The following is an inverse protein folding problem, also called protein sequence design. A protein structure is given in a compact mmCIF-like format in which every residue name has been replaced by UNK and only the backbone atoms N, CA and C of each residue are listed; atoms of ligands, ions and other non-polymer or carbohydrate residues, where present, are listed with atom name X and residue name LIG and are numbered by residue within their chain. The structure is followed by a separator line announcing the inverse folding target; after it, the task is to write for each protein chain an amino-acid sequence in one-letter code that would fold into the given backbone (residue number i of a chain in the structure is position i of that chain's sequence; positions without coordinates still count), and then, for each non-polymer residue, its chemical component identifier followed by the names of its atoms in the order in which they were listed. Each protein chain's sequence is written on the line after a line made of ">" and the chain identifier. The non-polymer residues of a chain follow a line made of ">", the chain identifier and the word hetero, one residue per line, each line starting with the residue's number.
data_IF_153740024786
#
_entry.id   IF_153740024786
#
_cell.length_a   1.000
_cell.length_b   1.000
_cell.length_c   1.000
_cell.angle_alpha   90.00
_cell.angle_beta   90.00
_cell.angle_gamma   90.00
#
_symmetry.space_group_name_H-M   'P 1'
#
loop_
_entity.id
_entity.type
_entity.pdbx_description
1 polymer ?
#
# COMPACT_ATOMS: atom_id res chain seq x y z
N UNK A 1 -0.22 -28.61 -2.61
CA UNK A 1 -1.52 -27.86 -3.23
C UNK A 1 -1.17 -26.39 -3.26
N UNK A 2 0.14 -25.85 -3.26
CA UNK A 2 0.76 -24.49 -3.21
C UNK A 2 1.53 -24.10 -4.68
N UNK A 3 2.13 -24.77 -5.26
CA UNK A 3 2.66 -24.45 -6.22
C UNK A 3 2.22 -23.64 -7.79
N UNK A 4 0.72 -24.03 -7.56
CA UNK A 4 0.32 -23.48 -8.86
C UNK A 4 0.02 -21.97 -8.96
N UNK A 5 -0.40 -21.65 -7.33
CA UNK A 5 -0.91 -19.86 -7.41
C UNK A 5 -0.11 -19.13 -7.40
N UNK A 6 1.98 -19.42 -7.84
CA UNK A 6 2.68 -18.87 -7.79
C UNK A 6 3.28 -18.67 -8.71
N UNK A 7 2.37 -19.29 -10.07
CA UNK A 7 2.97 -19.50 -11.20
C UNK A 7 2.99 -18.09 -11.89
N UNK A 8 3.82 -17.91 -12.65
CA UNK A 8 4.32 -16.47 -13.56
C UNK A 8 4.71 -15.45 -12.61
N UNK A 9 4.78 -16.08 -11.28
CA UNK A 9 5.56 -14.68 -10.82
C UNK A 9 6.84 -14.52 -11.41
N UNK A 10 6.91 -13.39 -11.65
CA UNK A 10 8.85 -12.77 -12.15
C UNK A 10 9.70 -12.49 -10.82
N UNK A 11 8.98 -11.74 -9.63
CA UNK A 11 9.46 -11.49 -8.31
C UNK A 11 9.75 -12.49 -7.43
N UNK A 12 9.04 -12.95 -7.21
CA UNK A 12 8.81 -14.38 -6.09
C UNK A 12 10.06 -15.43 -6.15
N UNK A 13 10.61 -15.62 -5.07
CA UNK A 13 12.08 -16.51 -5.30
C UNK A 13 13.23 -16.62 -6.25
N UNK A 14 13.24 -15.25 -6.48
CA UNK A 14 14.53 -14.85 -7.56
C UNK A 14 14.90 -13.64 -7.18
N UNK A 15 16.67 -13.72 -7.76
CA UNK A 15 16.72 -12.10 -7.99
C UNK A 15 16.07 -11.06 -8.55
N UNK A 16 15.74 -9.85 -7.63
CA UNK A 16 15.08 -8.69 -8.26
C UNK A 16 15.80 -7.21 -7.62
N UNK A 17 15.98 -6.78 -8.98
CA UNK A 17 16.79 -5.06 -9.00
C UNK A 17 15.34 -3.90 -8.77
N UNK A 18 15.87 -3.43 -7.56
CA UNK A 18 14.98 -2.58 -6.72
C UNK A 18 14.54 -1.65 -7.88
N UNK A 19 13.41 -1.12 -7.65
CA UNK A 19 12.54 0.05 -9.52
C UNK A 19 13.24 1.35 -8.69
N UNK A 20 13.54 2.25 -9.86
CA UNK A 20 14.14 3.15 -9.84
C UNK A 20 13.18 4.43 -9.61
N UNK A 21 11.56 3.90 -9.98
CA UNK A 21 10.64 4.95 -9.42
C UNK A 21 9.10 3.52 -9.55
N UNK A 22 8.86 4.95 -9.23
CA UNK A 22 6.88 3.67 -8.91
C UNK A 22 6.49 3.30 -10.12
N UNK A 23 6.59 3.76 -11.14
CA UNK A 23 6.44 4.03 -12.66
C UNK A 23 7.17 2.62 -13.32
N UNK A 24 8.60 2.67 -13.03
CA UNK A 24 8.89 1.16 -13.53
C UNK A 24 8.44 0.29 -12.73
N UNK A 25 8.02 0.35 -11.39
CA UNK A 25 8.16 -1.01 -10.08
C UNK A 25 6.43 -1.86 -11.11
N UNK A 26 6.97 -3.38 -10.80
CA UNK A 26 6.13 -4.21 -10.94
C UNK A 26 5.02 -4.54 -10.10
N UNK A 27 3.87 -4.31 -9.87
CA UNK A 27 2.98 -5.39 -8.60
C UNK A 27 2.35 -6.57 -9.73
N UNK A 28 2.72 -7.08 -8.88
CA UNK A 28 2.48 -9.31 -9.09
C UNK A 28 0.72 -9.36 -8.13
N UNK A 29 0.06 -10.25 -8.38
CA UNK A 29 -0.77 -10.52 -8.32
C UNK A 29 -1.41 -12.38 -8.55
N UNK A 30 -1.43 -13.04 -6.99
CA UNK A 30 -1.98 -14.33 -6.85
C UNK A 30 -3.54 -14.98 -6.84
N UNK A 31 -4.34 -15.49 -7.27
CA UNK A 31 -5.86 -15.89 -7.16
C UNK A 31 -5.52 -16.01 -5.90
N UNK A 32 -6.48 -15.35 -5.21
CA UNK A 32 -7.43 -15.52 -4.29
C UNK A 32 -7.98 -17.06 -3.57
N UNK A 33 -7.34 -17.93 -3.05
CA UNK A 33 -7.69 -19.40 -2.59
C UNK A 33 -9.21 -19.29 -1.84
N UNK A 34 -9.96 -18.46 -1.36
CA UNK A 34 -11.01 -18.45 -0.75
C UNK A 34 -11.95 -16.96 -1.25
N UNK A 35 -11.98 -17.31 -2.38
CA UNK A 35 -12.85 -16.36 -3.03
C UNK A 35 -14.06 -16.24 -3.03
N UNK A 36 -14.89 -17.47 -2.37
CA UNK A 36 -15.94 -17.40 -1.85
C UNK A 36 -16.21 -16.82 -0.74
N UNK A 37 -15.53 -15.80 0.25
CA UNK A 37 -16.00 -15.57 1.36
C UNK A 37 -15.59 -14.19 1.15
N UNK A 38 -16.38 -13.18 2.00
CA UNK A 38 -15.38 -11.72 2.40
C UNK A 38 -14.90 -11.45 3.04
N UNK A 39 -13.41 -11.21 3.47
CA UNK A 39 -12.50 -10.81 4.50
C UNK A 39 -11.46 -9.79 4.51
N UNK A 40 -11.27 -8.75 5.21
CA UNK A 40 -9.78 -8.53 5.19
C UNK A 40 -8.58 -8.41 5.24
N UNK A 41 -8.12 -7.94 4.65
CA UNK A 41 -6.34 -8.22 4.13
C UNK A 41 -5.81 -6.49 4.42
N UNK A 42 -4.51 -6.63 5.87
CA UNK A 42 -4.07 -5.96 6.10
C UNK A 42 -2.24 -5.46 5.78
N UNK A 43 -2.35 -4.97 4.85
CA UNK A 43 -0.75 -4.36 5.34
C UNK A 43 -0.50 -2.72 5.62
N UNK A 44 0.14 -3.47 6.66
CA UNK A 44 1.26 -2.39 7.49
C UNK A 44 2.94 -2.27 6.83
N UNK A 45 2.55 -0.56 6.47
CA UNK A 45 4.51 -0.29 6.04
C UNK A 45 4.88 0.53 6.74
N UNK A 46 4.83 0.69 8.06
CA UNK A 46 5.58 1.38 8.72
C UNK A 46 7.20 2.15 8.33
N UNK A 47 7.65 1.88 7.53
CA UNK A 47 9.34 2.30 6.41
C UNK A 47 8.51 2.94 5.43
N UNK A 48 7.76 3.55 5.39
CA UNK A 48 6.79 3.98 3.92
C UNK A 48 8.26 5.83 3.76
N UNK A 49 8.82 6.27 2.64
CA UNK A 49 9.30 7.05 2.64
C UNK A 49 9.52 7.62 1.08
N UNK A 50 9.48 9.01 0.81
CA UNK A 50 9.17 9.69 -0.71
C UNK A 50 10.05 10.99 -0.19
N UNK A 51 10.17 11.71 -1.39
CA UNK A 51 10.88 13.02 -1.53
C UNK A 51 10.13 14.06 -1.72
N UNK A 52 10.20 14.87 -0.82
CA UNK A 52 9.30 16.35 -1.15
C UNK A 52 9.65 17.09 -2.12
N UNK A 53 8.50 17.04 -4.02
CA UNK A 53 8.95 17.38 -4.85
C UNK A 53 9.78 18.79 -5.01
N UNK A 54 9.39 19.89 -3.98
CA UNK A 54 10.08 21.15 -3.78
C UNK A 54 11.09 21.72 -3.12
N UNK A 55 11.40 20.21 -1.88
CA UNK A 55 12.70 19.99 -1.44
C UNK A 55 13.58 19.50 -1.42
N UNK A 56 13.64 18.55 -1.80
CA UNK A 56 14.39 17.25 -1.67
C UNK A 56 14.64 16.59 -0.44
N UNK A 57 14.00 17.21 0.09
CA UNK A 57 14.11 16.45 1.78
C UNK A 57 12.76 15.10 1.85
N UNK A 58 13.78 13.81 2.59
CA UNK A 58 12.86 13.04 2.76
C UNK A 58 11.93 13.12 3.89
N UNK A 59 10.37 12.64 3.42
CA UNK A 59 9.23 12.58 4.36
C UNK A 59 8.95 11.13 4.51
N UNK A 60 8.31 10.92 5.77
CA UNK A 60 8.30 9.38 6.01
C UNK A 60 6.72 9.43 6.38
N UNK A 61 6.30 7.90 6.31
CA UNK A 61 4.57 7.41 6.33
C UNK A 61 5.27 6.39 7.35
N UNK A 62 3.55 6.21 7.91
CA UNK A 62 3.06 4.42 8.04
C UNK A 62 1.73 4.42 7.25
N UNK A 63 2.12 3.64 6.48
CA UNK A 63 0.84 3.13 5.63
C UNK A 63 0.26 2.23 6.31
N UNK A 64 -1.12 1.99 6.43
CA UNK A 64 -2.32 1.02 6.58
C UNK A 64 -2.89 0.69 5.52
N UNK A 65 -2.48 -0.21 4.75
CA UNK A 65 -3.71 -0.63 3.64
C UNK A 65 -4.43 -1.64 3.87
N UNK A 66 -5.53 -1.22 3.86
CA UNK A 66 -6.61 -2.32 3.95
C UNK A 66 -7.44 -3.17 2.62
N UNK A 67 -7.79 -4.13 2.33
CA UNK A 67 -8.67 -4.70 1.08
C UNK A 67 -9.59 -5.77 1.69
N UNK A 68 -10.13 -5.55 1.04
CA UNK A 68 -11.06 -7.38 0.87
C UNK A 68 -11.08 -7.60 -0.83
N UNK A 69 -10.28 -8.65 -0.87
CA UNK A 69 -10.16 -9.48 -2.04
C UNK A 69 -11.41 -9.43 -2.99
N UNK A 70 -11.22 -9.44 -4.09
CA UNK A 70 -11.85 -10.18 -5.72
C UNK A 70 -11.31 -11.44 -5.59
N UNK A 71 -11.24 -11.65 -6.69
CA UNK A 71 -10.37 -12.83 -7.53
C UNK A 71 -9.09 -12.74 -7.16
N UNK A 72 -8.45 -11.45 -6.81
CA UNK A 72 -6.66 -11.25 -6.76
C UNK A 72 -6.28 -10.91 -5.11
N UNK A 73 -5.26 -11.73 -5.00
CA UNK A 73 -4.35 -11.16 -3.58
C UNK A 73 -3.11 -10.56 -4.27
N UNK A 74 -2.73 -9.30 -3.74
CA UNK A 74 -1.41 -8.88 -4.14
C UNK A 74 -0.09 -9.48 -3.61
N UNK A 75 0.83 -10.01 -4.52
CA UNK A 75 1.84 -10.52 -4.11
C UNK A 75 2.90 -9.85 -3.11
N UNK A 76 3.24 -10.31 -2.02
CA UNK A 76 3.84 -9.35 -0.48
C UNK A 76 5.04 -8.86 -1.48
N UNK A 77 6.18 -9.27 -1.71
CA UNK A 77 7.33 -9.00 -2.57
C UNK A 77 7.22 -8.04 -3.90
N UNK A 78 6.46 -7.87 -4.26
CA UNK A 78 5.81 -7.15 -5.40
C UNK A 78 5.29 -5.56 -4.85
N UNK A 79 4.67 -5.33 -4.14
CA UNK A 79 3.83 -4.68 -2.74
C UNK A 79 5.10 -3.91 -2.33
N UNK A 80 5.67 -4.94 -1.66
CA UNK A 80 7.44 -3.97 -1.19
C UNK A 80 8.61 -3.44 -2.04
N UNK A 81 8.66 -3.91 -3.11
CA UNK A 81 9.66 -3.18 -4.23
C UNK A 81 8.64 -1.98 -4.89
N UNK A 82 7.48 -2.01 -4.76
CA UNK A 82 6.67 -1.25 -5.57
C UNK A 82 6.67 0.18 -4.48
N UNK A 83 6.41 -0.10 -2.79
CA UNK A 83 6.30 0.93 -1.99
C UNK A 83 7.83 1.57 -1.65
N UNK A 84 9.03 0.47 -1.47
CA UNK A 84 10.35 1.32 -1.82
C UNK A 84 10.75 2.04 -2.76
N UNK A 85 10.23 1.53 -4.32
CA UNK A 85 10.47 2.72 -5.32
C UNK A 85 10.38 3.89 -4.99
N UNK A 86 9.47 4.43 -4.29
CA UNK A 86 9.28 5.86 -3.80
C UNK A 86 10.34 6.44 -3.14
N UNK A 87 11.48 5.64 -2.53
CA UNK A 87 12.59 6.50 -1.87
C UNK A 87 13.34 7.49 -2.53
N UNK A 88 13.41 7.52 -3.72
CA UNK A 88 14.25 8.56 -4.17
C UNK A 88 12.85 9.29 -5.31
N UNK A 89 11.72 9.20 -5.43
CA UNK A 89 11.06 9.44 -6.31
C UNK A 89 10.06 11.16 -5.38
N UNK A 90 10.30 12.10 -6.25
CA UNK A 90 9.22 13.57 -5.67
C UNK A 90 8.07 12.94 -6.01
N UNK A 91 7.13 12.86 -4.81
CA UNK A 91 5.57 13.13 -4.92
C UNK A 91 5.15 13.64 -3.21
N UNK A 92 3.84 14.69 -3.62
CA UNK A 92 3.07 15.09 -2.61
C UNK A 92 2.16 14.21 -1.71
N UNK A 93 2.37 14.59 -0.49
CA UNK A 93 1.51 13.10 0.43
C UNK A 93 0.50 12.59 -0.10
N UNK A 94 -0.40 14.14 -0.05
CA UNK A 94 -2.13 13.38 -0.82
C UNK A 94 -1.70 12.35 -2.76
N UNK A 95 -0.85 12.93 -3.30
CA UNK A 95 -0.87 12.53 -4.85
C UNK A 95 -0.48 11.23 -4.55
N UNK A 96 0.89 10.91 -3.89
CA UNK A 96 1.77 9.74 -3.23
C UNK A 96 0.60 8.57 -2.98
N UNK A 97 -0.11 9.17 -1.55
CA UNK A 97 -1.32 8.16 -1.08
C UNK A 97 -2.62 7.67 -2.15
N UNK A 98 -3.17 8.04 -2.52
CA UNK A 98 -4.08 8.08 -3.48
C UNK A 98 -3.24 7.28 -4.90
N UNK A 99 -2.22 7.83 -5.14
CA UNK A 99 -2.13 7.06 -6.57
C UNK A 99 -1.58 5.38 -5.89
N UNK A 100 -0.67 4.97 -5.11
CA UNK A 100 -0.97 3.95 -4.21
C UNK A 100 -2.17 3.32 -4.16
N UNK A 101 -3.20 3.39 -3.55
CA UNK A 101 -4.06 3.59 -3.71
C UNK A 101 -5.22 2.62 -4.98
N UNK A 102 -4.88 3.83 -5.65
CA UNK A 102 -5.36 3.50 -7.05
C UNK A 102 -4.62 2.37 -8.04
N UNK A 103 -3.52 2.27 -7.80
CA UNK A 103 -2.39 1.46 -8.81
C UNK A 103 -2.95 -0.01 -8.18
N UNK A 104 -3.05 -0.24 -6.78
CA UNK A 104 -3.61 -1.44 -6.66
C UNK A 104 -5.08 -1.92 -6.43
N UNK A 105 -6.14 -0.94 -6.68
CA UNK A 105 -7.53 -1.02 -7.68
C UNK A 105 -7.42 -1.39 -8.49
N UNK A 106 -6.36 -0.68 -10.10
CA UNK A 106 -6.04 -1.23 -11.23
C UNK A 106 -5.81 -2.44 -11.22
N UNK A 107 -4.46 -2.78 -10.15
CA UNK A 107 -4.26 -4.52 -10.11
C UNK A 107 -5.53 -5.59 -8.99
N UNK A 108 -5.69 -5.26 -8.78
CA UNK A 108 -6.17 -6.16 -7.75
C UNK A 108 -8.20 -6.18 -8.07
N UNK A 109 -8.98 -5.36 -8.58
CA UNK A 109 -10.56 -5.08 -8.62
C UNK A 109 -11.29 -5.79 -7.31
N UNK A 110 -10.93 -5.06 -6.01
CA UNK A 110 -11.07 -5.43 -4.88
C UNK A 110 -12.40 -5.22 -4.64
N UNK A 111 -13.36 -6.01 -3.69
CA UNK A 111 -14.64 -5.52 -3.39
C UNK A 111 -14.69 -4.23 -2.27
N UNK A 112 -13.65 -4.28 -1.95
CA UNK A 112 -13.12 -2.48 -0.77
C UNK A 112 -11.70 -2.55 -0.87
N UNK A 113 -11.33 -1.27 -0.96
CA UNK A 113 -10.36 -0.76 -0.26
C UNK A 113 -9.91 0.62 0.95
N UNK A 114 -8.86 0.34 1.25
CA UNK A 114 -8.95 1.51 2.31
C UNK A 114 -7.60 1.60 2.42
N UNK A 115 -7.09 2.97 2.21
CA UNK A 115 -5.78 3.52 2.75
C UNK A 115 -5.21 5.08 3.67
N UNK A 116 -5.05 4.78 4.65
CA UNK A 116 -4.27 5.30 5.48
C UNK A 116 -3.20 5.51 5.53
N UNK A 117 -2.52 7.05 4.88
CA UNK A 117 -0.71 7.70 5.04
C UNK A 117 -0.69 8.27 6.28
N UNK A 118 -0.24 7.86 7.51
CA UNK A 118 0.16 8.43 8.75
C UNK A 118 1.26 9.45 8.30
N UNK A 119 1.62 10.52 7.87
CA UNK A 119 2.99 11.35 7.65
C UNK A 119 3.34 11.83 8.38
N UNK A 120 4.70 11.79 8.85
CA UNK A 120 5.40 12.22 9.90
C UNK A 120 5.58 13.97 9.12
N UNK A 121 5.65 14.57 10.73
CA UNK A 121 5.33 15.99 10.59
C UNK A 121 6.09 16.60 10.05
N UNK A 122 6.06 17.86 9.22
CA UNK A 122 7.09 19.01 8.75
C UNK A 122 6.54 20.27 9.64
N UNK A 123 7.28 21.14 10.17
CA UNK A 123 7.55 21.90 11.62
C UNK A 123 5.92 21.83 12.06
N UNK A 124 5.98 20.24 12.68
CA UNK A 124 5.44 20.25 13.77
C UNK A 124 3.80 19.82 13.49
N UNK A 125 3.51 19.70 11.94
CA UNK A 125 1.96 19.40 11.54
C UNK A 125 2.13 18.36 10.79
N UNK A 126 1.55 17.39 10.67
CA UNK A 126 1.44 16.25 10.10
C UNK A 126 0.36 16.39 9.03
N UNK A 127 0.37 15.62 7.93
CA UNK A 127 -0.61 15.66 6.90
C UNK A 127 -1.37 14.06 6.50
N UNK A 128 -2.21 13.67 7.80
CA UNK A 128 -2.82 12.35 7.55
C UNK A 128 -3.22 11.98 6.23
N UNK A 129 -2.95 11.48 5.58
CA UNK A 129 -4.22 11.04 4.22
C UNK A 129 -5.01 9.73 4.46
N UNK A 130 -6.28 9.79 3.92
CA UNK A 130 -7.11 8.63 3.95
C UNK A 130 -7.83 9.11 2.99
N UNK A 131 -8.41 7.51 2.15
CA UNK A 131 -9.08 7.00 1.53
C UNK A 131 -9.61 5.71 1.66
N UNK A 132 -10.86 5.73 0.43
CA UNK A 132 -11.40 4.44 0.57
C UNK A 132 -12.30 4.89 -0.72
N UNK A 133 -12.94 2.99 -1.51
CA UNK A 133 -13.62 3.05 -2.36
C UNK A 133 -14.97 3.14 -1.95
N UNK A 134 -15.61 2.80 -0.90
CA UNK A 134 -16.84 2.88 -0.52
C UNK A 134 -16.87 2.52 1.03
N UNK A 135 -18.18 1.70 1.36
CA UNK A 135 -18.62 1.36 2.33
C UNK A 135 -18.17 0.14 2.49
N UNK A 136 -17.70 -0.46 3.84
CA UNK A 136 -17.04 -1.79 4.16
C UNK A 136 -18.21 -3.14 3.99
N UNK A 137 -17.72 -3.36 3.14
CA UNK A 137 -18.75 -4.83 2.50
C UNK A 137 -19.53 -5.58 4.08
N UNK A 138 -20.99 -5.74 3.79
CA UNK A 138 -21.28 -6.00 4.85
C UNK A 138 -20.98 -7.93 5.68
N UNK A 139 -20.59 -7.59 6.95
CA UNK A 139 -20.32 -8.64 7.60
C UNK A 139 -18.50 -8.81 7.85
N UNK A 140 -18.07 -7.59 7.06
CA UNK A 140 -16.41 -8.09 6.95
C UNK A 140 -16.37 -7.39 8.31
N UNK A 141 -15.23 -7.69 9.03
CA UNK A 141 -14.71 -7.15 10.05
C UNK A 141 -13.35 -6.53 9.47
N UNK A 142 -12.84 -5.02 9.97
CA UNK A 142 -11.78 -3.87 9.46
C UNK A 142 -11.60 -3.65 10.44
N UNK A 143 -10.35 -4.17 11.12
CA UNK A 143 -9.73 -3.50 13.04
C UNK A 143 -9.45 -1.92 12.43
N UNK A 144 -9.89 -0.99 13.58
CA UNK A 144 -9.22 0.01 13.95
C UNK A 144 -7.69 0.03 13.23
N UNK A 145 -7.22 1.60 12.68
CA UNK A 145 -6.16 1.48 11.88
C UNK A 145 -4.79 1.19 13.04
N UNK A 146 -5.19 1.79 14.39
CA UNK A 146 -4.04 1.23 15.19
C UNK A 146 -2.74 1.84 15.34
N UNK A 147 -2.70 2.92 14.52
CA UNK A 147 -2.21 4.60 14.49
C UNK A 147 -1.97 5.45 15.21
N UNK A 148 -1.52 5.47 16.25
CA UNK A 148 -1.33 6.96 17.22
C UNK A 148 -1.28 8.00 16.27
N UNK A 149 -2.36 9.30 16.36
CA UNK A 149 -2.25 10.20 15.75
C UNK A 149 -0.31 11.11 16.28
N UNK A 150 -0.04 12.07 15.84
CA UNK A 150 0.99 12.89 16.51
C UNK A 150 0.79 13.56 17.49
N UNK A 151 1.49 13.18 18.54
CA UNK A 151 1.05 13.80 20.44
C UNK A 151 1.74 15.02 20.35
N UNK A 152 2.53 15.28 19.62
CA UNK A 152 3.57 16.42 19.24
C UNK A 152 5.11 16.09 20.06
N UNK A 153 6.14 16.74 20.82
CA UNK A 153 6.67 16.36 21.74
C UNK A 153 6.31 16.06 23.48
N UNK A 154 5.05 16.00 23.50
CA UNK A 154 4.76 15.48 25.00
C UNK A 154 4.19 14.21 24.93
#
# INVERSE_FOLDING_TARGET
>A
MSQDIYQGLTQLGGHTEQPASPEEAVLERVPNPQADVDYAVRFTAPEFTSLCPITGQPDFAHLVIDYVPGAWLVESKSLKLYLTSFRNHGAFHEDCSVSIARRLIDLLEPKWLRLGGYWYPRGGIPIDVFFQTGDIPAGVWVPDAGVPGYRGRG
#
